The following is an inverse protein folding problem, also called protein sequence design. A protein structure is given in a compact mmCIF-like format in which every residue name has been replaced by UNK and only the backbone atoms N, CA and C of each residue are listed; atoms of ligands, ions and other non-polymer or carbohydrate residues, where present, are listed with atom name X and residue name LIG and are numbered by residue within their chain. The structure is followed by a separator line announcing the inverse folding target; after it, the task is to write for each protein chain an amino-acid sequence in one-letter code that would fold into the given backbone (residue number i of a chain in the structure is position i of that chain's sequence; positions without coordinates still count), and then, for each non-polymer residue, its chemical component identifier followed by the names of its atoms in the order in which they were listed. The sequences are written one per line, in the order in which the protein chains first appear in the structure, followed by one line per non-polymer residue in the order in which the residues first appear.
data_IF_632503680960
#
_entry.id   IF_632503680960
#
_cell.length_a   1.000
_cell.length_b   1.000
_cell.length_c   1.000
_cell.angle_alpha   90.00
_cell.angle_beta   90.00
_cell.angle_gamma   90.00
#
_symmetry.space_group_name_H-M   'P 1'
#
loop_
_entity.id
_entity.type
_entity.pdbx_description
1 polymer ?
#
# COMPACT_ATOMS: atom_id res chain seq x y z
N UNK A 1 -60.44 -20.86 -9.52
CA UNK A 1 -59.99 -19.93 -8.44
C UNK A 1 -58.69 -20.20 -8.38
N UNK A 2 -58.50 -21.73 -8.50
CA UNK A 2 -56.99 -22.36 -8.11
C UNK A 2 -55.68 -21.95 -8.86
N UNK A 3 -56.16 -22.13 -10.21
CA UNK A 3 -55.16 -21.53 -11.50
C UNK A 3 -54.39 -20.17 -11.55
N UNK A 4 -55.08 -19.50 -11.21
CA UNK A 4 -54.83 -17.71 -10.83
C UNK A 4 -53.66 -17.14 -10.05
N UNK A 5 -54.13 -18.28 -9.13
CA UNK A 5 -53.40 -17.95 -8.13
C UNK A 5 -51.92 -18.29 -7.83
N UNK A 6 -51.96 -19.68 -8.73
CA UNK A 6 -50.48 -20.58 -9.07
C UNK A 6 -49.36 -19.15 -9.78
N UNK A 7 -50.41 -19.01 -11.06
CA UNK A 7 -49.70 -18.26 -12.15
C UNK A 7 -48.82 -16.71 -11.32
N UNK A 8 -50.09 -16.08 -10.28
CA UNK A 8 -49.33 -14.95 -9.69
C UNK A 8 -47.73 -15.05 -8.67
N UNK A 9 -47.73 -16.52 -8.07
CA UNK A 9 -46.94 -16.89 -7.88
C UNK A 9 -45.58 -17.40 -8.31
N UNK A 10 -45.87 -18.24 -9.41
CA UNK A 10 -45.23 -18.10 -10.37
C UNK A 10 -44.04 -16.78 -10.76
N UNK A 11 -44.95 -16.08 -11.60
CA UNK A 11 -44.56 -14.76 -11.90
C UNK A 11 -43.75 -14.32 -10.33
N UNK A 12 -43.97 -14.35 -9.35
CA UNK A 12 -43.42 -13.28 -8.28
C UNK A 12 -41.92 -14.39 -7.86
N UNK A 13 -41.79 -15.69 -8.06
CA UNK A 13 -40.45 -16.41 -8.05
C UNK A 13 -40.26 -16.09 -9.07
N UNK A 14 -40.33 -15.99 -10.33
CA UNK A 14 -39.14 -15.42 -11.26
C UNK A 14 -38.79 -14.06 -11.29
N UNK A 15 -39.29 -12.98 -10.27
CA UNK A 15 -39.06 -11.60 -10.59
C UNK A 15 -37.76 -11.78 -9.09
N UNK A 16 -38.31 -12.50 -8.44
CA UNK A 16 -37.43 -12.58 -6.91
C UNK A 16 -36.26 -13.57 -7.29
N UNK A 17 -36.17 -14.44 -8.48
CA UNK A 17 -34.91 -15.09 -8.48
C UNK A 17 -33.95 -14.05 -9.66
N UNK A 18 -34.78 -13.42 -10.53
CA UNK A 18 -34.29 -11.74 -11.83
C UNK A 18 -33.42 -11.12 -10.73
N UNK A 19 -34.55 -11.05 -9.50
CA UNK A 19 -33.56 -9.89 -8.97
C UNK A 19 -32.43 -10.10 -7.84
N UNK A 20 -32.40 -11.62 -7.81
CA UNK A 20 -31.53 -12.21 -6.99
C UNK A 20 -30.00 -12.12 -8.07
N UNK A 21 -29.93 -13.00 -9.33
CA UNK A 21 -29.64 -12.73 -10.21
C UNK A 21 -28.93 -11.61 -10.56
N UNK A 22 -29.57 -10.21 -10.57
CA UNK A 22 -29.03 -8.80 -10.88
C UNK A 22 -27.92 -8.62 -9.43
N UNK A 23 -28.60 -9.03 -8.60
CA UNK A 23 -27.90 -8.42 -7.18
C UNK A 23 -26.71 -9.54 -7.27
N UNK A 24 -26.28 -10.58 -7.59
CA UNK A 24 -25.24 -11.57 -7.97
C UNK A 24 -24.24 -10.80 -8.62
N UNK A 25 -24.53 -10.48 -10.38
CA UNK A 25 -23.89 -9.75 -10.80
C UNK A 25 -23.11 -8.82 -10.80
N UNK A 26 -24.03 -7.84 -9.82
CA UNK A 26 -23.65 -6.25 -8.99
C UNK A 26 -22.67 -6.54 -8.17
N UNK A 27 -22.39 -7.33 -6.96
CA UNK A 27 -21.51 -7.99 -6.15
C UNK A 27 -20.08 -8.58 -7.07
N UNK A 28 -20.53 -9.55 -8.03
CA UNK A 28 -19.74 -9.96 -8.81
C UNK A 28 -18.62 -8.79 -9.33
N UNK A 29 -19.13 -8.21 -10.38
CA UNK A 29 -19.10 -6.75 -10.93
C UNK A 29 -17.88 -5.72 -10.08
N UNK A 30 -18.52 -5.63 -9.02
CA UNK A 30 -17.63 -4.59 -7.94
C UNK A 30 -16.76 -5.35 -7.01
N UNK A 31 -16.56 -6.85 -6.78
CA UNK A 31 -15.82 -7.17 -6.57
C UNK A 31 -14.58 -7.67 -7.43
N UNK A 32 -14.90 -7.54 -8.46
CA UNK A 32 -13.87 -7.61 -9.80
C UNK A 32 -12.88 -6.14 -10.27
N UNK A 33 -13.91 -4.79 -9.78
CA UNK A 33 -13.15 -3.85 -9.91
C UNK A 33 -12.31 -3.32 -8.80
N UNK A 34 -13.11 -3.86 -7.55
CA UNK A 34 -12.01 -3.49 -6.17
C UNK A 34 -10.75 -4.49 -6.62
N UNK A 35 -11.21 -6.03 -7.18
CA UNK A 35 -9.74 -6.43 -7.28
C UNK A 35 -8.44 -5.53 -8.48
N UNK A 36 -9.13 -5.78 -9.05
CA UNK A 36 -8.15 -4.38 -10.60
C UNK A 36 -7.39 -3.73 -9.55
N UNK A 37 -8.32 -2.71 -9.14
CA UNK A 37 -7.82 -1.41 -7.92
C UNK A 37 -6.58 -2.17 -7.26
N UNK A 38 -6.97 -2.63 -6.43
CA UNK A 38 -5.85 -3.02 -5.98
C UNK A 38 -4.56 -3.91 -6.30
N UNK A 39 -5.26 -4.53 -7.49
CA UNK A 39 -3.66 -5.21 -8.34
C UNK A 39 -3.00 -3.80 -8.49
N UNK A 40 -3.27 -3.25 -9.40
CA UNK A 40 -2.83 -1.93 -9.48
C UNK A 40 -2.05 -0.80 -8.93
N UNK A 41 -2.51 -0.26 -7.80
CA UNK A 41 -2.02 -0.43 -6.28
C UNK A 41 -0.69 -0.63 -5.94
N UNK A 42 -0.78 -2.10 -5.75
CA UNK A 42 0.13 -3.31 -5.67
C UNK A 42 1.43 -3.01 -6.91
N UNK A 43 1.05 -3.23 -8.00
CA UNK A 43 2.00 -2.70 -8.93
C UNK A 43 2.83 -1.64 -8.98
N UNK A 44 1.73 -0.94 -8.36
CA UNK A 44 3.04 0.85 -8.54
C UNK A 44 3.92 0.56 -7.24
N UNK A 45 3.73 -0.43 -6.11
CA UNK A 45 4.38 -0.11 -5.13
C UNK A 45 5.39 -0.51 -5.54
N UNK A 46 5.55 -2.08 -6.12
CA UNK A 46 6.50 -2.68 -6.46
C UNK A 46 7.46 -1.93 -7.26
N UNK A 47 6.99 -1.29 -8.43
CA UNK A 47 8.10 -0.74 -8.94
C UNK A 47 8.75 0.86 -8.56
N UNK A 48 7.88 1.33 -7.66
CA UNK A 48 8.23 2.30 -6.57
C UNK A 48 9.37 1.61 -5.97
N UNK A 49 9.78 -0.06 -4.82
CA UNK A 49 10.53 -0.84 -4.90
C UNK A 49 11.70 -0.84 -5.66
N UNK A 50 11.76 -1.38 -6.80
CA UNK A 50 12.37 -1.72 -7.66
C UNK A 50 13.80 -0.52 -7.88
N UNK A 51 12.46 0.65 -8.39
CA UNK A 51 13.50 2.22 -8.70
C UNK A 51 14.40 2.44 -7.46
N UNK A 52 14.06 2.41 -5.89
CA UNK A 52 14.84 2.44 -4.76
C UNK A 52 15.76 1.72 -4.80
N UNK A 53 15.41 0.83 -4.71
CA UNK A 53 16.48 -0.56 -4.92
C UNK A 53 17.92 -0.15 -5.90
N UNK A 54 17.15 -0.46 -7.28
CA UNK A 54 18.56 0.10 -8.52
C UNK A 54 19.12 1.84 -7.95
N UNK A 55 18.60 2.91 -7.13
CA UNK A 55 19.35 3.38 -7.07
C UNK A 55 20.33 3.09 -5.71
N UNK A 56 19.66 2.73 -4.93
CA UNK A 56 20.72 2.19 -3.74
C UNK A 56 21.91 1.70 -4.64
N UNK A 57 21.61 0.53 -5.06
CA UNK A 57 22.66 -0.34 -6.02
C UNK A 57 23.73 0.48 -6.27
N UNK A 58 23.55 1.44 -7.33
CA UNK A 58 23.85 2.62 -8.25
C UNK A 58 25.03 3.48 -7.22
N UNK A 59 24.39 4.40 -5.92
CA UNK A 59 24.81 4.78 -4.93
C UNK A 59 25.72 4.59 -4.05
N UNK A 60 25.67 2.76 -4.07
CA UNK A 60 26.62 2.62 -3.06
C UNK A 60 26.20 2.17 -1.49
N UNK A 61 24.56 2.67 -1.56
CA UNK A 61 24.48 2.76 0.05
C UNK A 61 25.02 1.67 1.07
N UNK A 62 25.00 2.15 2.35
CA UNK A 62 25.30 1.00 3.17
C UNK A 62 24.20 -0.20 2.96
N UNK A 63 24.38 -1.43 3.59
CA UNK A 63 23.84 -2.58 3.34
C UNK A 63 22.67 -2.56 4.58
N UNK A 64 22.61 -1.99 5.32
CA UNK A 64 21.51 -1.35 6.35
C UNK A 64 20.41 -0.87 5.29
N UNK A 65 20.79 0.02 4.95
CA UNK A 65 19.62 1.16 4.13
C UNK A 65 19.37 0.38 2.46
N UNK A 66 20.17 -0.75 2.41
CA UNK A 66 20.08 -1.47 1.26
C UNK A 66 18.84 -2.58 1.50
N UNK A 67 18.68 -3.08 2.90
CA UNK A 67 17.82 -3.88 3.44
C UNK A 67 16.67 -3.40 3.81
N UNK A 68 16.71 -1.66 3.88
CA UNK A 68 14.98 -1.30 4.31
C UNK A 68 14.36 -1.55 2.77
N UNK A 69 14.96 -0.65 1.65
CA UNK A 69 14.17 -0.28 0.84
C UNK A 69 14.33 -1.90 -0.05
N UNK A 70 14.77 -2.86 -0.02
CA UNK A 70 14.31 -4.01 -0.37
C UNK A 70 13.17 -4.90 -0.40
N UNK A 71 12.79 -4.25 1.27
CA UNK A 71 11.60 -5.07 1.74
C UNK A 71 10.35 -4.39 1.02
N UNK A 72 9.66 -4.86 0.38
CA UNK A 72 8.11 -4.38 0.35
C UNK A 72 7.36 -3.79 1.13
N UNK A 73 7.04 -4.21 2.38
CA UNK A 73 6.64 -3.94 3.34
C UNK A 73 6.96 -2.32 4.37
N UNK A 74 8.28 -1.92 3.65
CA UNK A 74 9.12 -1.12 4.14
C UNK A 74 8.49 0.53 3.23
N UNK A 75 7.87 0.31 2.37
CA UNK A 75 7.38 1.11 1.14
C UNK A 75 5.62 1.39 1.17
N UNK A 76 5.30 2.67 1.90
CA UNK A 76 4.47 2.85 1.61
C UNK A 76 3.27 2.71 0.58
N UNK A 77 2.05 2.77 -0.14
CA UNK A 77 1.06 2.32 -0.59
C UNK A 77 0.83 4.38 -0.84
N UNK A 78 0.37 4.80 -2.02
CA UNK A 78 0.12 6.10 -2.53
C UNK A 78 -1.57 6.53 -2.90
N UNK A 79 -2.13 7.31 -2.50
CA UNK A 79 -3.55 7.54 -2.88
C UNK A 79 -3.10 8.97 -3.97
N UNK A 80 -3.62 8.94 -4.81
CA UNK A 80 -4.36 9.90 -5.33
C UNK A 80 -4.41 10.78 -5.75
N UNK A 81 -4.45 12.47 -5.42
CA UNK A 81 -5.21 13.63 -4.83
C UNK A 81 -5.54 14.60 -6.00
N UNK A 82 -6.32 14.41 -7.10
CA UNK A 82 -6.92 15.36 -8.27
C UNK A 82 -7.09 16.59 -7.99
N UNK A 83 -7.33 17.02 -6.43
CA UNK A 83 -7.00 18.48 -6.17
C UNK A 83 -5.55 19.59 -6.52
N UNK A 84 -5.12 18.49 -6.05
CA UNK A 84 -3.34 18.85 -6.30
C UNK A 84 -2.51 18.21 -6.82
N UNK A 85 -2.73 17.16 -7.50
CA UNK A 85 -2.18 16.55 -8.77
C UNK A 85 -0.67 15.77 -8.07
N UNK A 86 -0.96 15.21 -6.79
CA UNK A 86 -0.18 14.83 -6.23
C UNK A 86 -0.33 13.45 -5.31
N UNK A 87 0.50 12.79 -5.39
CA UNK A 87 0.03 11.29 -4.41
C UNK A 87 0.14 11.88 -3.31
N UNK A 88 -0.28 11.10 -2.17
CA UNK A 88 -0.82 11.63 -0.54
C UNK A 88 0.05 10.09 -0.19
N UNK A 89 1.16 10.36 0.26
CA UNK A 89 1.60 9.14 0.83
C UNK A 89 0.95 8.51 2.11
N UNK A 90 -0.07 7.30 2.36
CA UNK A 90 -0.17 6.75 3.41
C UNK A 90 0.85 6.29 4.69
N UNK A 91 -0.07 6.54 5.86
CA UNK A 91 1.05 6.72 7.01
C UNK A 91 0.98 5.03 7.29
N UNK A 92 2.00 4.18 7.38
CA UNK A 92 2.74 2.82 7.91
C UNK A 92 2.40 3.16 9.45
N UNK A 93 1.54 2.66 10.47
CA UNK A 93 1.33 2.84 11.75
C UNK A 93 2.79 2.11 12.59
N UNK A 94 3.62 1.13 12.37
CA UNK A 94 4.96 0.72 12.47
C UNK A 94 5.82 1.36 11.86
N UNK A 95 6.02 2.60 11.38
CA UNK A 95 7.17 2.90 10.52
C UNK A 95 7.00 4.21 11.30
N UNK A 96 8.51 4.32 12.06
CA UNK A 96 8.87 6.06 12.90
C UNK A 96 8.76 7.11 12.29
N UNK A 97 8.96 8.02 13.24
CA UNK A 97 9.53 9.84 12.02
C UNK A 97 10.65 9.65 11.47
N UNK A 98 11.81 8.44 12.01
CA UNK A 98 12.92 8.43 11.52
C UNK A 98 12.94 8.12 10.36
N UNK A 99 12.44 6.59 9.84
CA UNK A 99 12.22 6.05 8.85
C UNK A 99 11.85 6.69 7.64
N UNK A 100 10.21 8.08 8.44
CA UNK A 100 9.86 8.63 7.53
C UNK A 100 11.28 9.62 6.83
N UNK A 101 11.46 10.47 7.60
CA UNK A 101 12.47 11.28 7.35
C UNK A 101 13.54 10.55 6.21
N UNK A 102 14.13 9.28 6.34
CA UNK A 102 14.45 8.32 5.65
C UNK A 102 14.03 8.65 4.64
N UNK A 103 12.62 8.00 3.66
CA UNK A 103 12.39 7.71 2.86
C UNK A 103 11.97 9.39 2.24
N UNK A 104 11.43 10.39 2.34
CA UNK A 104 12.18 11.44 2.29
C UNK A 104 13.07 12.05 1.71
N UNK A 105 14.21 11.69 2.21
CA UNK A 105 15.11 12.35 2.32
C UNK A 105 15.87 11.40 0.34
N UNK A 106 15.67 9.89 0.62
CA UNK A 106 15.97 9.55 -0.47
C UNK A 106 15.31 9.51 -2.06
N UNK A 107 13.93 10.01 -1.76
CA UNK A 107 12.73 10.40 -2.65
C UNK A 107 13.63 11.59 -3.18
N UNK A 108 14.17 12.49 -2.55
CA UNK A 108 14.84 13.92 -2.90
C UNK A 108 15.77 13.44 -3.47
N UNK A 109 16.51 12.71 -2.98
CA UNK A 109 17.87 12.48 -3.69
C UNK A 109 17.76 11.79 -5.35
N UNK A 110 16.47 10.95 -5.39
CA UNK A 110 16.57 10.38 -6.65
C UNK A 110 16.16 11.17 -7.51
N UNK A 111 15.24 12.24 -7.16
CA UNK A 111 14.64 13.39 -8.12
C UNK A 111 15.41 14.01 -8.56
N UNK A 112 16.81 14.68 -7.37
CA UNK A 112 18.39 15.69 -8.11
C UNK A 112 18.55 14.58 -8.89
N UNK A 113 18.53 13.44 -8.83
CA UNK A 113 19.88 12.66 -9.47
C UNK A 113 18.91 12.51 -11.22
N UNK A 114 17.39 12.13 -11.09
CA UNK A 114 17.06 11.85 -12.17
C UNK A 114 16.86 13.38 -12.89
N UNK A 115 16.75 14.67 -12.29
CA UNK A 115 17.53 15.85 -13.25
C UNK A 115 18.52 16.19 -13.56
N UNK A 116 19.41 15.80 -13.47
CA UNK A 116 21.10 15.96 -13.50
C UNK A 116 20.98 14.54 -14.83
N UNK A 117 20.55 13.59 -14.81
CA UNK A 117 20.80 12.73 -16.09
C UNK A 117 19.28 12.85 -16.92
N UNK A 118 18.71 14.12 -16.64
CA UNK A 118 17.82 14.34 -17.79
C UNK A 118 16.65 12.91 -17.72
N UNK A 119 16.20 12.25 -17.05
CA UNK A 119 15.39 11.28 -16.69
C UNK A 119 13.48 11.45 -16.76
N UNK A 120 12.68 10.81 -17.28
CA UNK A 120 11.56 11.36 -16.68
C UNK A 120 10.94 11.56 -15.32
N UNK A 121 10.01 12.91 -15.47
CA UNK A 121 9.94 13.20 -14.12
C UNK A 121 9.07 11.97 -13.03
N UNK A 122 9.58 12.18 -12.11
CA UNK A 122 8.76 11.02 -11.04
C UNK A 122 7.45 11.96 -10.80
N UNK A 123 6.35 10.96 -10.19
CA UNK A 123 5.14 10.70 -9.67
C UNK A 123 5.76 11.98 -8.29
N UNK A 124 5.31 12.83 -8.42
CA UNK A 124 4.99 14.21 -6.84
C UNK A 124 4.34 13.53 -6.22
N UNK A 125 4.87 13.34 -4.99
CA UNK A 125 4.32 12.32 -3.60
C UNK A 125 4.46 13.82 -2.12
N UNK A 126 3.48 13.31 -1.34
CA UNK A 126 3.31 14.01 -0.56
C UNK A 126 2.92 13.56 0.41
N UNK A 127 4.25 13.72 1.54
CA UNK A 127 3.77 13.67 3.13
C UNK A 127 3.04 13.85 3.60
N UNK A 128 2.00 14.04 4.36
CA UNK A 128 1.22 14.55 5.08
C UNK A 128 1.28 14.13 6.28
N UNK A 129 1.34 14.89 7.62
CA UNK A 129 0.82 14.75 8.97
C UNK A 129 -0.20 13.51 9.13
N UNK A 130 -1.37 14.16 8.92
CA UNK A 130 -3.04 13.54 8.99
C UNK A 130 -3.16 12.90 7.85
N UNK A 131 -2.23 11.96 7.34
CA UNK A 131 -2.04 11.41 5.42
C UNK A 131 -3.07 9.77 6.18
N UNK A 132 -4.03 9.60 5.00
CA UNK A 132 -4.56 7.83 5.44
C UNK A 132 -3.98 7.08 5.53
N UNK A 133 -4.17 6.18 6.52
CA UNK A 133 -3.49 4.86 7.11
C UNK A 133 -3.60 3.87 6.10
N UNK A 134 -2.19 3.40 5.64
CA UNK A 134 -2.04 2.44 4.83
C UNK A 134 -2.99 0.95 4.70
N UNK A 135 -2.94 0.75 3.79
CA UNK A 135 -3.66 -0.87 3.57
C UNK A 135 -2.41 -2.48 4.21
N UNK A 136 -0.88 -1.70 4.24
CA UNK A 136 0.19 -2.65 4.95
C UNK A 136 -0.29 -2.47 6.14
N UNK A 137 -0.83 -3.66 6.76
CA UNK A 137 -0.72 -3.76 8.12
C UNK A 137 0.37 -4.32 9.16
N UNK A 138 0.97 -5.49 7.66
CA UNK A 138 2.35 -6.28 8.25
C UNK A 138 3.93 -5.79 8.66
N UNK A 139 4.25 -5.11 9.60
CA UNK A 139 5.89 -4.80 9.55
C UNK A 139 6.65 -5.69 8.78
N UNK A 140 7.49 -5.01 8.16
CA UNK A 140 8.70 -5.58 7.94
C UNK A 140 9.29 -6.22 9.11
N UNK A 141 10.17 -7.73 8.90
CA UNK A 141 10.95 -8.05 10.00
C UNK A 141 12.71 -7.92 9.99
N UNK A 142 13.45 -8.29 10.26
CA UNK A 142 14.73 -7.47 10.69
C UNK A 142 15.12 -6.66 9.98
N UNK A 143 14.44 -5.62 10.30
CA UNK A 143 15.19 -4.01 10.44
C UNK A 143 15.40 -3.29 11.10
N UNK A 144 16.14 -2.41 11.03
CA UNK A 144 16.76 -1.40 12.53
C UNK A 144 15.89 -1.16 13.18
N UNK A 145 16.28 -1.09 14.59
CA UNK A 145 14.82 -0.44 15.43
C UNK A 145 14.58 1.04 15.50
N UNK A 146 15.22 1.50 14.54
CA UNK A 146 15.02 3.18 14.17
C UNK A 146 14.10 2.80 12.93
N UNK A 147 13.72 2.07 12.36
CA UNK A 147 12.59 1.67 11.65
C UNK A 147 10.93 1.95 12.20
N UNK A 148 11.07 1.40 13.69
CA UNK A 148 10.00 0.68 14.62
C UNK A 148 9.38 2.15 15.09
N UNK A 149 8.15 2.72 15.00
CA UNK A 149 7.83 3.49 15.73
C UNK A 149 7.57 3.05 17.23
N UNK A 150 8.47 3.91 18.39
CA UNK A 150 8.70 3.61 19.81
C UNK A 150 7.07 3.36 20.14
N UNK A 151 6.02 3.54 20.06
CA UNK A 151 5.00 3.22 20.69
C UNK A 151 4.37 2.26 19.99
N UNK A 152 4.37 2.22 18.72
CA UNK A 152 4.15 1.05 18.39
C UNK A 152 4.84 -0.84 18.59
N UNK A 153 5.92 -0.62 18.54
CA UNK A 153 6.94 -1.41 18.97
C UNK A 153 6.66 -1.96 20.26
N UNK A 154 6.64 -1.11 21.25
CA UNK A 154 6.69 -1.46 22.85
C UNK A 154 5.25 -1.73 23.21
N UNK A 155 4.42 -1.85 22.31
CA UNK A 155 3.02 -2.34 22.92
C UNK A 155 3.00 -3.95 22.35
N UNK A 156 4.47 -4.47 21.63
CA UNK A 156 3.93 -5.94 21.52
C UNK A 156 4.49 -6.93 22.36
N UNK A 157 4.43 -8.03 22.16
CA UNK A 157 5.01 -9.03 23.08
C UNK A 157 6.16 -9.42 22.69
N UNK A 158 7.07 -9.24 23.82
CA UNK A 158 8.60 -9.87 23.98
C UNK A 158 9.16 -10.49 23.24
N UNK A 159 8.69 -11.84 22.67
CA UNK A 159 8.66 -12.58 21.13
C UNK A 159 8.50 -12.63 20.15
N UNK A 160 8.10 -11.43 19.85
CA UNK A 160 8.00 -10.92 18.77
C UNK A 160 8.53 -9.42 18.40
N UNK A 161 8.98 -8.64 19.63
CA UNK A 161 9.87 -8.06 18.85
C UNK A 161 11.20 -8.50 18.69
N UNK A 162 12.07 -9.33 18.99
CA UNK A 162 12.83 -10.06 18.49
C UNK A 162 12.89 -10.36 17.05
N UNK A 163 12.34 -10.55 16.92
CA UNK A 163 11.94 -11.63 14.98
C UNK A 163 11.61 -10.10 14.66
N UNK A 164 11.13 -8.95 14.87
CA UNK A 164 11.22 -8.12 13.99
C UNK A 164 12.81 -6.80 14.29
N UNK A 165 12.82 -6.32 15.05
CA UNK A 165 14.93 -6.62 15.17
C UNK A 165 15.95 -7.24 14.47
N UNK A 166 16.48 -6.50 13.25
CA UNK A 166 18.36 -6.98 12.91
C UNK A 166 19.41 -6.63 14.00
N UNK A 167 19.65 -7.46 15.01
CA UNK A 167 20.61 -7.29 16.40
C UNK A 167 22.11 -7.70 15.36
N UNK A 168 22.25 -7.68 14.43
CA UNK A 168 23.58 -7.75 13.68
C UNK A 168 24.07 -6.28 13.00
N UNK A 169 24.90 -5.51 14.11
CA UNK A 169 24.96 -4.06 13.30
C UNK A 169 26.50 -4.19 12.47
#
# INVERSE_FOLDING_TARGET
MYTISKEKDMKRKKKKKAWESKRRQVIVRTRKQVNDKLANEVELIYQLRDSRVKFASDHKLPQRYRRIVSDINSHSDDEYDPQRDVYVVKKLNYRSANATKFFRRLDKLMLEDDQVNNRKPRRKRLFMKTGPASIFRKAPRGHPLDFYDPDWFNKRAAQLRTKDVNTQQ
#
